data_IF_456577752277
#
_entry.id   IF_456577752277
#
_cell.length_a   1.000
_cell.length_b   1.000
_cell.length_c   1.000
_cell.angle_alpha   90.00
_cell.angle_beta   90.00
_cell.angle_gamma   90.00
#
_symmetry.space_group_name_H-M   'P 1'
#
loop_
_entity.id
_entity.type
_entity.pdbx_description
1 polymer ?
#
# COMPACT_ATOMS: atom_id res chain seq x y z
N UNK A 1 0.98 4.03 -10.47
CA UNK A 1 1.90 5.09 -9.24
C UNK A 1 1.88 6.40 -9.96
N UNK A 2 2.27 7.22 -8.60
CA UNK A 2 2.60 8.18 -8.75
C UNK A 2 3.96 9.19 -8.98
N UNK A 3 4.70 9.95 -10.32
CA UNK A 3 5.92 10.47 -10.45
C UNK A 3 6.79 10.58 -9.38
N UNK A 4 6.21 10.93 -8.35
CA UNK A 4 6.61 11.56 -6.76
C UNK A 4 7.17 9.71 -6.28
N UNK A 5 6.06 8.91 -6.36
CA UNK A 5 6.31 7.54 -5.37
C UNK A 5 7.43 6.61 -6.05
N UNK A 6 7.44 7.18 -7.95
CA UNK A 6 8.87 6.40 -9.13
C UNK A 6 10.20 7.32 -8.22
N UNK A 7 9.98 8.58 -8.37
CA UNK A 7 11.18 8.76 -7.98
C UNK A 7 11.65 8.88 -6.56
N UNK A 8 11.22 8.36 -5.35
CA UNK A 8 11.74 8.29 -4.55
C UNK A 8 11.83 6.70 -3.94
N UNK A 9 11.59 5.79 -5.27
CA UNK A 9 11.93 4.42 -5.21
C UNK A 9 13.63 4.83 -5.93
N UNK A 10 13.64 5.58 -6.75
CA UNK A 10 14.51 5.88 -7.84
C UNK A 10 15.91 6.27 -7.23
N UNK A 11 15.59 7.52 -5.74
CA UNK A 11 16.50 7.50 -4.62
C UNK A 11 17.17 6.72 -4.15
N UNK A 12 16.07 5.88 -3.40
CA UNK A 12 16.31 4.35 -2.99
C UNK A 12 17.24 3.67 -3.37
N UNK A 13 17.68 3.55 -4.75
CA UNK A 13 18.31 3.03 -5.59
C UNK A 13 19.77 2.75 -4.99
N UNK A 14 20.11 3.99 -4.69
CA UNK A 14 21.42 4.64 -4.16
C UNK A 14 21.67 4.04 -2.89
N UNK A 15 20.87 3.35 -2.27
CA UNK A 15 21.36 2.72 -1.24
C UNK A 15 21.06 1.03 -1.31
N UNK A 16 21.19 0.79 -2.64
CA UNK A 16 21.69 -1.30 -3.22
C UNK A 16 20.02 -1.58 -3.24
N UNK A 17 19.03 -0.86 -2.97
CA UNK A 17 17.41 -1.69 -3.30
C UNK A 17 17.42 -1.52 -4.75
N UNK A 18 16.58 -2.81 -4.62
CA UNK A 18 16.22 -3.29 -6.31
C UNK A 18 14.49 -2.55 -6.77
N UNK A 19 14.13 -1.83 -5.59
CA UNK A 19 12.70 -1.74 -5.79
C UNK A 19 12.27 -1.11 -7.55
N UNK A 20 13.34 0.05 -7.52
CA UNK A 20 13.01 0.54 -9.10
C UNK A 20 12.95 -0.03 -10.30
N UNK A 21 14.25 -0.43 -9.88
CA UNK A 21 14.34 -1.64 -11.34
C UNK A 21 13.08 -2.52 -11.90
N UNK A 22 12.67 -3.09 -10.55
CA UNK A 22 11.01 -4.14 -10.11
C UNK A 22 10.17 -3.44 -10.89
N UNK A 23 9.92 -1.95 -10.40
CA UNK A 23 8.98 -1.05 -11.08
C UNK A 23 8.92 -0.99 -12.24
N UNK A 24 10.21 -0.98 -13.15
CA UNK A 24 10.14 -0.58 -14.53
C UNK A 24 10.11 -1.96 -15.09
N UNK A 25 10.10 -2.90 -14.29
CA UNK A 25 9.81 -4.29 -15.08
C UNK A 25 8.24 -4.63 -15.08
N UNK A 26 7.62 -4.09 -14.06
CA UNK A 26 6.42 -4.11 -14.07
C UNK A 26 5.52 -2.90 -14.93
N UNK A 27 6.36 -1.72 -15.26
CA UNK A 27 5.48 -0.79 -16.50
C UNK A 27 6.08 -1.18 -17.30
N UNK A 28 7.04 -1.63 -17.98
CA UNK A 28 7.27 -2.38 -19.42
C UNK A 28 6.56 -3.25 -19.52
N UNK A 29 6.28 -4.31 -18.67
CA UNK A 29 5.27 -5.31 -18.83
C UNK A 29 3.68 -4.78 -18.89
N UNK A 30 3.83 -3.58 -19.04
CA UNK A 30 1.91 -3.06 -19.05
C UNK A 30 1.56 -3.39 -17.70
N UNK A 31 1.77 -3.46 -16.69
CA UNK A 31 1.00 -3.95 -15.35
C UNK A 31 0.76 -2.84 -14.62
N UNK A 32 1.53 -1.57 -14.73
CA UNK A 32 1.25 -0.06 -14.04
C UNK A 32 2.02 0.60 -14.96
N UNK A 33 1.31 2.09 -14.56
CA UNK A 33 1.70 3.41 -15.62
C UNK A 33 2.07 4.71 -14.30
N UNK A 34 2.83 5.12 -14.67
CA UNK A 34 2.94 6.62 -13.89
C UNK A 34 2.47 7.30 -14.38
N UNK A 35 1.45 8.08 -13.34
CA UNK A 35 0.65 9.16 -13.62
C UNK A 35 1.38 10.28 -12.49
N UNK A 36 1.40 11.75 -13.45
CA UNK A 36 1.51 13.32 -12.89
C UNK A 36 0.47 13.64 -12.10
N UNK A 37 0.21 14.27 -11.12
CA UNK A 37 -0.93 15.15 -10.61
C UNK A 37 -1.02 15.95 -11.43
N UNK A 38 -2.10 16.12 -12.73
CA UNK A 38 -2.66 17.06 -13.09
C UNK A 38 -3.14 18.36 -12.85
N UNK A 39 -3.56 19.26 -13.45
CA UNK A 39 -4.37 20.46 -12.87
C UNK A 39 -5.65 20.50 -12.16
N UNK A 40 -6.54 19.26 -12.43
CA UNK A 40 -7.78 18.78 -11.36
C UNK A 40 -7.40 18.41 -9.83
N UNK A 41 -6.05 17.50 -10.36
CA UNK A 41 -5.59 17.11 -8.73
C UNK A 41 -4.75 17.82 -8.04
N UNK A 42 -4.00 19.19 -8.73
CA UNK A 42 -3.32 20.23 -8.30
C UNK A 42 -4.05 20.67 -6.70
N UNK A 43 -5.03 20.98 -6.61
CA UNK A 43 -5.68 21.70 -5.79
C UNK A 43 -6.01 20.85 -5.01
N UNK A 44 -6.04 19.26 -4.63
CA UNK A 44 -6.42 18.94 -3.64
C UNK A 44 -4.58 18.12 -3.14
N UNK A 45 -3.32 18.16 -3.84
CA UNK A 45 -2.20 17.81 -3.82
C UNK A 45 -2.03 18.98 -2.49
N UNK A 46 -2.16 20.08 -2.82
CA UNK A 46 -2.14 21.50 -2.41
C UNK A 46 -2.44 21.54 -0.78
N UNK A 47 -3.76 21.11 -1.06
CA UNK A 47 -4.48 21.47 0.24
C UNK A 47 -4.04 19.95 0.97
N UNK A 48 -3.74 19.27 1.17
CA UNK A 48 -2.50 18.04 1.98
C UNK A 48 -1.04 17.75 1.81
N UNK A 49 -0.74 19.09 1.20
CA UNK A 49 0.89 19.47 1.61
C UNK A 49 0.38 20.83 2.35
N UNK A 50 -0.29 21.56 2.49
CA UNK A 50 -0.23 22.78 2.80
C UNK A 50 -1.35 23.26 4.17
N UNK A 51 -0.70 22.97 5.01
CA UNK A 51 -1.48 22.81 6.32
C UNK A 51 -0.50 22.88 7.54
N UNK A 52 -1.70 22.03 9.26
CA UNK A 52 -0.95 22.15 10.33
C UNK A 52 -0.43 20.69 10.14
N UNK A 53 0.53 20.72 10.65
CA UNK A 53 1.61 18.89 11.15
C UNK A 53 0.86 18.07 10.95
N UNK A 54 -0.68 18.72 12.01
CA UNK A 54 -1.48 17.13 11.95
C UNK A 54 -2.14 16.82 10.97
N UNK A 55 -2.99 17.92 9.53
CA UNK A 55 -3.42 17.72 8.73
C UNK A 55 -2.64 17.37 7.27
N UNK A 56 -0.92 17.95 7.65
CA UNK A 56 -0.40 17.20 6.20
C UNK A 56 0.25 15.91 6.06
N UNK A 57 0.14 15.81 5.08
CA UNK A 57 0.99 14.32 4.19
C UNK A 57 2.31 15.38 3.70
N UNK A 58 3.40 13.62 3.50
CA UNK A 58 4.50 14.04 2.77
C UNK A 58 4.11 14.15 0.89
N UNK A 59 4.70 14.52 0.16
CA UNK A 59 4.10 14.53 -0.90
C UNK A 59 4.13 12.96 -1.76
N UNK A 60 4.54 12.01 -1.46
CA UNK A 60 4.32 10.82 -1.93
C UNK A 60 2.51 10.34 -1.64
N UNK A 61 2.18 10.47 -0.84
CA UNK A 61 1.15 10.03 -0.05
C UNK A 61 -0.12 11.24 -0.73
N UNK A 62 0.00 12.55 -0.36
CA UNK A 62 -0.67 13.25 -0.65
C UNK A 62 -0.76 13.36 -2.63
N UNK A 63 -0.01 12.91 -3.34
CA UNK A 63 0.45 12.65 -4.93
C UNK A 63 -0.63 11.48 -5.48
N UNK A 64 -0.34 10.49 -4.31
CA UNK A 64 -1.56 9.36 -4.66
C UNK A 64 -3.03 9.57 -4.57
N UNK A 65 -3.26 10.40 -3.64
CA UNK A 65 -4.15 10.99 -2.86
C UNK A 65 -4.65 11.41 -4.51
N UNK A 66 -4.29 12.85 -4.62
CA UNK A 66 -4.48 13.35 -5.50
C UNK A 66 -4.95 12.92 -6.92
N UNK A 67 -3.51 11.93 -7.30
CA UNK A 67 -4.10 10.83 -8.70
C UNK A 67 -5.17 10.38 -8.63
N UNK A 68 -5.55 9.07 -7.38
CA UNK A 68 -6.43 9.10 -7.00
C UNK A 68 -7.87 9.86 -7.60
N UNK A 69 -8.25 10.71 -6.89
CA UNK A 69 -9.19 11.39 -7.24
C UNK A 69 -9.80 11.92 -8.38
N UNK A 70 -8.63 12.58 -8.76
CA UNK A 70 -8.30 13.21 -10.24
C UNK A 70 -8.96 11.65 -11.49
N UNK A 71 -8.19 10.66 -11.33
CA UNK A 71 -8.89 9.41 -12.47
C UNK A 71 -10.19 8.85 -11.49
N UNK A 72 -10.80 8.91 -11.04
CA UNK A 72 -11.84 8.42 -9.97
C UNK A 72 -11.67 6.90 -10.10
N UNK A 73 -10.29 6.97 -9.54
CA UNK A 73 -10.17 5.03 -8.78
C UNK A 73 -9.96 4.99 -7.31
N UNK A 74 -8.84 4.12 -7.14
CA UNK A 74 -8.71 3.93 -5.50
C UNK A 74 -7.69 4.00 -5.30
N UNK A 75 -7.43 4.80 -3.90
CA UNK A 75 -6.30 4.96 -3.47
C UNK A 75 -5.79 3.79 -3.14
N UNK A 76 -4.47 3.14 -2.90
CA UNK A 76 -4.23 2.31 -2.33
C UNK A 76 -2.36 2.68 -1.12
N UNK A 77 -2.78 2.80 -0.52
CA UNK A 77 -2.28 3.84 0.90
C UNK A 77 -1.67 2.85 2.63
N UNK A 78 -0.35 3.01 2.79
CA UNK A 78 -0.18 1.82 4.03
C UNK A 78 -0.01 2.65 5.09
N UNK A 79 -0.01 3.96 4.85
CA UNK A 79 0.49 4.91 5.99
C UNK A 79 -0.83 5.58 6.45
N UNK A 80 -1.41 5.23 7.86
CA UNK A 80 -2.60 5.17 8.98
C UNK A 80 -3.39 6.78 8.92
N UNK A 81 -1.85 7.29 9.20
CA UNK A 81 -2.44 9.27 8.91
C UNK A 81 -2.94 9.78 7.76
N UNK A 82 -2.43 9.01 6.49
CA UNK A 82 -3.04 9.61 5.10
C UNK A 82 -4.34 8.91 5.17
N UNK A 83 -4.41 7.51 4.90
CA UNK A 83 -5.48 6.89 5.22
C UNK A 83 -6.82 7.64 6.11
N UNK A 84 -6.61 7.94 7.16
CA UNK A 84 -7.44 8.62 8.14
C UNK A 84 -7.72 9.96 7.77
N UNK A 85 -7.05 10.87 7.32
CA UNK A 85 -6.74 12.36 6.05
C UNK A 85 -7.73 11.81 5.07
N UNK A 86 -7.25 10.71 4.49
CA UNK A 86 -8.37 10.91 3.28
C UNK A 86 -9.45 10.37 3.55
N UNK A 87 -9.96 9.62 4.23
CA UNK A 87 -11.02 9.17 4.40
C UNK A 87 -12.43 9.96 5.13
N UNK A 88 -11.31 10.85 6.00
CA UNK A 88 -12.12 12.41 6.69
C UNK A 88 -12.32 13.56 5.55
N UNK A 89 -11.25 13.85 4.96
CA UNK A 89 -11.36 14.68 3.74
C UNK A 89 -11.84 14.79 2.34
N UNK A 90 -11.98 13.35 2.28
CA UNK A 90 -12.36 12.76 0.49
C UNK A 90 -13.44 11.34 1.11
N UNK A 91 -14.76 11.50 1.50
CA UNK A 91 -15.48 10.29 1.94
C UNK A 91 -15.60 9.88 1.11
N UNK A 92 -15.94 10.55 -0.63
CA UNK A 92 -15.78 9.27 -1.90
C UNK A 92 -14.93 8.69 -2.61
N UNK A 93 -13.92 9.26 -2.32
CA UNK A 93 -12.34 8.77 -2.62
C UNK A 93 -12.50 6.96 -1.77
N UNK A 94 -12.64 5.81 -2.63
CA UNK A 94 -12.25 4.84 -2.05
C UNK A 94 -10.90 4.77 -1.68
N UNK A 95 -10.15 4.34 -0.55
CA UNK A 95 -9.12 4.17 0.20
C UNK A 95 -8.67 2.92 1.04
N UNK A 96 -7.73 1.88 0.22
CA UNK A 96 -7.41 0.43 0.64
C UNK A 96 -5.99 0.28 1.04
N UNK A 97 -5.30 -0.04 1.61
CA UNK A 97 -3.82 -0.67 1.83
C UNK A 97 -3.65 -1.69 1.33
N UNK A 98 -2.48 -2.22 1.10
CA UNK A 98 -1.60 -3.39 0.87
C UNK A 98 -2.21 -4.91 1.70
N UNK A 99 -2.14 -4.72 2.62
CA UNK A 99 -3.05 -5.65 2.77
C UNK A 99 -4.81 -6.07 2.88
N UNK A 100 -5.44 -5.07 2.68
CA UNK A 100 -6.67 -5.21 1.81
C UNK A 100 -6.73 -5.83 0.63
N UNK A 101 -5.64 -5.06 -0.09
CA UNK A 101 -5.63 -5.99 -1.32
C UNK A 101 -5.56 -7.31 -1.70
N UNK A 102 -3.90 -7.53 -1.02
CA UNK A 102 -3.58 -8.93 -1.12
C UNK A 102 -4.73 -9.87 -0.37
N UNK A 103 -5.56 -10.14 0.19
CA UNK A 103 -6.71 -10.51 1.03
C UNK A 103 -8.14 -10.23 0.11
N UNK A 104 -8.11 -10.04 -0.82
CA UNK A 104 -9.06 -10.17 -1.74
C UNK A 104 -9.27 -10.91 -2.37
N UNK A 105 -10.63 -11.42 -2.66
CA UNK A 105 -11.08 -12.61 -3.67
C UNK A 105 -10.27 -12.59 -5.14
N UNK A 106 -10.88 -11.24 -5.64
CA UNK A 106 -9.99 -10.92 -6.93
C UNK A 106 -8.10 -11.29 -6.99
N UNK A 107 -7.36 -11.15 -5.87
CA UNK A 107 -6.22 -11.23 -5.96
C UNK A 107 -5.86 -12.92 -5.62
N UNK A 108 -6.99 -13.25 -5.23
CA UNK A 108 -6.89 -15.16 -4.87
C UNK A 108 -7.22 -15.90 -5.83
N UNK A 109 -8.05 -15.14 -6.69
CA UNK A 109 -8.45 -15.32 -8.05
C UNK A 109 -7.37 -15.75 -9.23
N UNK A 110 -6.65 -14.47 -9.21
CA UNK A 110 -5.37 -14.00 -9.89
C UNK A 110 -4.19 -14.89 -9.73
N UNK A 111 -4.42 -15.24 -8.38
CA UNK A 111 -2.34 -15.67 -8.08
C UNK A 111 -2.67 -17.64 -8.24
N UNK A 112 -3.90 -18.06 -8.54
CA UNK A 112 -4.51 -19.50 -8.37
C UNK A 112 -4.31 -19.97 -6.85
N UNK A 113 -4.16 -21.66 -7.14
CA UNK A 113 -3.65 -22.25 -5.34
C UNK A 113 -2.74 -21.84 -4.60
N UNK A 114 -2.77 -21.52 -3.65
CA UNK A 114 -1.81 -21.30 -2.53
C UNK A 114 -1.22 -20.07 -2.94
N UNK A 115 -1.14 -19.22 -3.98
CA UNK A 115 -0.24 -18.01 -4.61
C UNK A 115 -0.67 -16.62 -3.83
N UNK A 116 -1.72 -16.71 -2.97
CA UNK A 116 -2.38 -15.83 -2.35
C UNK A 116 -1.83 -15.58 -0.57
N UNK A 117 -1.80 -17.09 -0.10
CA UNK A 117 -0.94 -17.01 0.73
C UNK A 117 0.29 -16.86 0.92
N UNK A 118 1.36 -17.55 -0.17
CA UNK A 118 2.60 -17.19 -0.05
C UNK A 118 2.76 -15.90 -0.61
N UNK A 119 2.33 -14.76 -1.27
CA UNK A 119 2.02 -13.36 -1.35
C UNK A 119 1.99 -12.94 -0.15
N UNK A 120 1.12 -13.22 0.30
CA UNK A 120 0.59 -12.65 2.31
C UNK A 120 2.19 -12.68 2.84
N UNK A 121 2.70 -13.97 2.91
CA UNK A 121 4.03 -14.54 3.91
C UNK A 121 4.90 -13.67 3.21
N UNK A 122 5.48 -14.05 1.86
CA UNK A 122 6.37 -12.93 1.40
C UNK A 122 6.13 -11.64 1.66
N UNK A 123 5.27 -10.83 2.14
CA UNK A 123 5.00 -9.17 2.19
C UNK A 123 5.12 -9.42 3.68
N UNK A 124 4.66 -9.93 4.53
CA UNK A 124 4.65 -10.24 6.20
C UNK A 124 6.60 -10.09 6.45
N UNK A 125 6.93 -11.20 5.73
CA UNK A 125 8.65 -11.17 6.04
C UNK A 125 9.45 -10.87 5.44
N UNK A 126 9.29 -11.07 3.73
CA UNK A 126 10.44 -10.09 3.36
C UNK A 126 10.74 -8.42 3.24
N UNK A 127 9.21 -8.26 3.25
CA UNK A 127 8.72 -6.55 2.98
C UNK A 127 8.19 -6.32 3.62
N UNK A 128 8.41 -6.75 5.04
CA UNK A 128 7.49 -6.27 6.49
C UNK A 128 6.72 -5.24 6.55
N UNK A 129 5.42 -6.04 5.41
CA UNK A 129 4.34 -5.12 5.22
C UNK A 129 3.63 -4.69 6.77
N UNK A 130 3.28 -3.42 6.64
CA UNK A 130 2.70 -3.58 7.86
C UNK A 130 1.12 -3.92 7.86
N UNK A 131 0.19 -4.30 9.24
CA UNK A 131 -1.43 -5.16 8.22
C UNK A 131 -1.71 -3.91 9.89
N UNK A 132 -2.75 -3.12 9.30
CA UNK A 132 -3.81 -2.56 10.14
C UNK A 132 -4.21 -3.66 11.18
N UNK A 133 -4.95 -2.98 12.19
CA UNK A 133 -5.42 -3.76 13.63
C UNK A 133 -6.21 -4.97 13.23
N UNK A 134 -7.43 -4.04 12.50
CA UNK A 134 -8.55 -4.68 11.74
C UNK A 134 -8.38 -5.54 11.20
N UNK A 135 -7.29 -6.27 10.23
CA UNK A 135 -7.18 -7.08 9.42
C UNK A 135 -5.80 -8.41 9.94
N UNK A 136 -5.74 -7.91 11.21
CA UNK A 136 -4.93 -8.88 11.61
C UNK A 136 -5.20 -10.56 11.99
N UNK A 137 -6.94 -10.90 12.08
CA UNK A 137 -7.14 -12.15 12.25
C UNK A 137 -7.88 -12.45 10.59
N UNK A 138 -8.44 -12.12 9.43
CA UNK A 138 -8.29 -12.29 7.97
C UNK A 138 -6.94 -12.64 7.39
N UNK A 139 -6.00 -11.81 8.12
CA UNK A 139 -4.64 -12.39 7.50
C UNK A 139 -3.66 -13.64 8.16
N UNK A 140 -4.35 -13.28 9.63
CA UNK A 140 -3.72 -14.81 9.78
C UNK A 140 -4.63 -16.71 9.60
N UNK A 141 -6.14 -16.03 9.44
CA UNK A 141 -6.40 -17.08 8.81
C UNK A 141 -6.17 -17.48 7.34
N UNK A 142 -5.68 -16.37 6.48
CA UNK A 142 -5.12 -17.09 5.37
C UNK A 142 -3.87 -18.11 5.63
N UNK A 143 -2.83 -17.32 6.12
CA UNK A 143 -1.79 -17.84 6.34
C UNK A 143 -1.48 -18.87 7.11
N UNK A 144 -2.40 -18.94 8.19
CA UNK A 144 -2.27 -20.13 8.96
C UNK A 144 -1.19 -19.84 10.34
N UNK A 145 -1.28 -20.40 10.83
CA UNK A 145 -0.42 -20.45 12.87
C UNK A 145 0.82 -20.52 12.67
N UNK A 146 1.17 -21.41 11.51
CA UNK A 146 2.86 -21.93 11.69
C UNK A 146 3.45 -20.76 10.84
N UNK A 147 2.38 -20.26 9.52
CA UNK A 147 3.42 -19.00 9.10
C UNK A 147 3.23 -17.61 9.98
N UNK A 148 1.99 -17.08 10.82
CA UNK A 148 1.95 -16.46 11.30
C UNK A 148 3.07 -16.07 12.79
N UNK A 149 3.13 -17.25 13.12
CA UNK A 149 4.47 -17.26 14.33
C UNK A 149 5.72 -16.71 13.93
N UNK A 150 6.05 -17.40 12.45
CA UNK A 150 7.34 -16.52 11.67
C UNK A 150 7.33 -15.08 11.12
N UNK A 151 6.15 -14.67 11.33
CA UNK A 151 5.93 -13.32 10.73
C UNK A 151 6.52 -11.94 11.55
N UNK A 152 7.47 -12.04 11.32
CA UNK A 152 7.84 -10.21 12.15
C UNK A 152 6.81 -8.83 12.30
N UNK A 153 6.25 -8.84 10.97
CA UNK A 153 5.23 -7.73 11.23
C UNK A 153 3.87 -8.15 11.74
N UNK A 154 3.68 -8.78 12.29
CA UNK A 154 2.67 -9.48 12.77
C UNK A 154 2.83 -9.14 14.71
N UNK A 155 1.66 -8.60 15.14
CA UNK A 155 1.79 -8.19 16.47
C UNK A 155 1.57 -9.59 17.45
N UNK A 156 2.63 -9.50 18.67
CA UNK A 156 3.15 -10.94 19.32
C UNK A 156 1.86 -11.94 19.91
N UNK A 157 0.57 -11.18 19.68
CA UNK A 157 -0.14 -11.72 20.28
C UNK A 157 -1.06 -12.99 19.28
N UNK A 158 -0.67 -12.16 17.60
CA UNK A 158 -1.16 -13.08 16.60
C UNK A 158 -0.38 -14.39 16.55
N UNK A 159 1.00 -14.09 16.56
CA UNK A 159 2.10 -14.91 16.89
C UNK A 159 1.92 -16.12 17.69
N UNK A 160 1.54 -15.87 18.66
CA UNK A 160 1.55 -17.02 19.65
C UNK A 160 0.20 -17.63 19.97
N UNK A 161 -0.79 -17.27 19.23
CA UNK A 161 -1.80 -18.24 19.08
C UNK A 161 -1.20 -19.87 18.19
N UNK A 162 -0.11 -19.59 17.75
CA UNK A 162 0.18 -21.67 18.24
C UNK A 162 0.53 -22.55 19.00
N UNK A 163 -0.82 -22.50 19.70
CA UNK A 163 -0.87 -23.80 21.42
C UNK A 163 -1.05 -24.65 20.99
#
# INVERSE_FOLDING_TARGET
>A
MTENASFELANGSTKGHRDHDRLLELADAGFIRTLSVQSTGARIYESLIDGSTAATLDDGEAATIACAYEISGIALIDERKARAICRSSFPKLPVLCTAELLIHDLIADGLRADGQADALVKALTAARMRVPPELVLSVTGLIGPEWAAKCPSLPKSARQTAA
#
